data_IF_927589108002
#
_entry.id   IF_927589108002
#
_cell.length_a   1.000
_cell.length_b   1.000
_cell.length_c   1.000
_cell.angle_alpha   90.00
_cell.angle_beta   90.00
_cell.angle_gamma   90.00
#
_symmetry.space_group_name_H-M   'P 1'
#
loop_
_entity.id
_entity.type
_entity.pdbx_description
1 polymer ?
#
# COMPACT_ATOMS: atom_id res chain seq x y z
N UNK A 311 -32.18 25.14 -9.41
CA UNK A 311 -31.43 24.23 -8.54
C UNK A 311 -31.71 22.79 -8.94
N UNK A 312 -32.80 22.60 -9.68
CA UNK A 312 -33.16 21.25 -10.11
C UNK A 312 -32.08 20.67 -10.99
N UNK A 313 -31.48 21.50 -11.83
CA UNK A 313 -30.33 21.05 -12.61
C UNK A 313 -29.15 20.72 -11.72
N UNK A 314 -29.01 21.44 -10.60
CA UNK A 314 -27.91 21.15 -9.68
C UNK A 314 -28.05 19.76 -9.07
N UNK A 315 -29.28 19.37 -8.75
CA UNK A 315 -29.50 18.00 -8.33
C UNK A 315 -29.20 17.03 -9.46
N UNK A 316 -29.64 17.37 -10.66
CA UNK A 316 -29.38 16.52 -11.81
C UNK A 316 -27.89 16.39 -12.09
N UNK A 317 -27.17 17.50 -12.01
CA UNK A 317 -25.71 17.44 -12.12
C UNK A 317 -25.15 16.63 -10.97
N UNK A 318 -25.64 16.87 -9.76
CA UNK A 318 -25.18 16.11 -8.61
C UNK A 318 -25.45 14.63 -8.81
N UNK A 319 -26.58 14.30 -9.43
CA UNK A 319 -26.84 12.92 -9.77
C UNK A 319 -25.76 12.37 -10.68
N UNK A 320 -25.45 13.10 -11.74
CA UNK A 320 -24.40 12.69 -12.65
C UNK A 320 -23.07 12.55 -11.93
N UNK A 321 -22.73 13.54 -11.11
CA UNK A 321 -21.50 13.49 -10.36
C UNK A 321 -21.49 12.31 -9.41
N UNK A 322 -22.56 12.15 -8.63
CA UNK A 322 -22.65 11.05 -7.68
C UNK A 322 -22.58 9.70 -8.37
N UNK A 323 -23.42 9.53 -9.39
CA UNK A 323 -23.52 8.23 -10.04
C UNK A 323 -22.25 7.88 -10.80
N UNK A 324 -21.70 8.83 -11.54
CA UNK A 324 -20.48 8.56 -12.29
C UNK A 324 -19.32 8.23 -11.36
N UNK A 325 -19.16 9.01 -10.29
CA UNK A 325 -18.12 8.71 -9.33
C UNK A 325 -18.30 7.36 -8.68
N UNK A 326 -19.53 7.06 -8.26
CA UNK A 326 -19.82 5.76 -7.64
C UNK A 326 -19.56 4.63 -8.62
N UNK A 327 -19.98 4.79 -9.87
CA UNK A 327 -19.76 3.74 -10.86
C UNK A 327 -18.27 3.49 -11.09
N UNK A 328 -17.48 4.56 -11.15
CA UNK A 328 -16.04 4.41 -11.29
C UNK A 328 -15.45 3.65 -10.10
N UNK A 329 -15.88 3.99 -8.90
CA UNK A 329 -15.43 3.25 -7.73
C UNK A 329 -15.87 1.81 -7.80
N UNK A 330 -17.07 1.57 -8.32
CA UNK A 330 -17.53 0.21 -8.53
C UNK A 330 -16.66 -0.51 -9.55
N UNK A 331 -16.26 0.20 -10.61
CA UNK A 331 -15.40 -0.38 -11.62
C UNK A 331 -14.07 -0.81 -11.04
N UNK A 332 -13.44 0.06 -10.24
CA UNK A 332 -12.21 -0.32 -9.56
C UNK A 332 -12.43 -1.49 -8.61
N UNK A 333 -13.51 -1.41 -7.82
CA UNK A 333 -13.82 -2.50 -6.90
C UNK A 333 -14.08 -3.79 -7.66
N UNK A 334 -14.84 -3.72 -8.75
CA UNK A 334 -15.11 -4.91 -9.55
C UNK A 334 -13.82 -5.49 -10.09
N UNK A 335 -12.94 -4.64 -10.63
CA UNK A 335 -11.64 -5.10 -11.05
C UNK A 335 -10.87 -5.70 -9.88
N UNK A 336 -10.84 -5.00 -8.76
CA UNK A 336 -10.09 -5.47 -7.60
C UNK A 336 -10.73 -6.70 -6.97
N UNK A 337 -12.07 -6.78 -6.97
CA UNK A 337 -12.74 -7.97 -6.47
C UNK A 337 -12.44 -9.17 -7.35
N UNK A 338 -12.40 -8.95 -8.66
CA UNK A 338 -11.90 -9.97 -9.57
C UNK A 338 -10.48 -10.37 -9.21
N UNK A 339 -9.63 -9.38 -8.95
CA UNK A 339 -8.27 -9.66 -8.51
C UNK A 339 -8.24 -10.42 -7.21
N UNK A 340 -9.25 -10.24 -6.35
CA UNK A 340 -9.32 -10.99 -5.10
C UNK A 340 -9.30 -12.48 -5.34
N UNK A 341 -10.19 -12.98 -6.19
CA UNK A 341 -10.23 -14.42 -6.41
C UNK A 341 -8.96 -14.88 -7.09
N UNK A 342 -8.57 -14.20 -8.17
CA UNK A 342 -7.40 -14.61 -8.93
C UNK A 342 -6.13 -14.59 -8.10
N UNK A 343 -5.88 -13.47 -7.43
CA UNK A 343 -4.61 -13.31 -6.74
C UNK A 343 -4.54 -14.15 -5.47
N UNK A 344 -5.68 -14.36 -4.79
CA UNK A 344 -5.69 -15.34 -3.70
C UNK A 344 -5.43 -16.74 -4.23
N UNK A 345 -6.08 -17.09 -5.34
CA UNK A 345 -5.84 -18.39 -5.96
C UNK A 345 -4.42 -18.51 -6.52
N UNK A 346 -3.86 -17.40 -7.02
CA UNK A 346 -2.46 -17.41 -7.43
C UNK A 346 -1.55 -17.61 -6.22
N UNK A 347 -1.90 -16.98 -5.10
CA UNK A 347 -1.20 -17.22 -3.84
C UNK A 347 -1.29 -18.68 -3.45
N UNK A 348 -2.49 -19.26 -3.56
CA UNK A 348 -2.67 -20.68 -3.29
C UNK A 348 -1.86 -21.51 -4.25
N UNK A 349 -1.87 -21.11 -5.54
CA UNK A 349 -1.04 -21.75 -6.55
C UNK A 349 0.44 -21.68 -6.19
N UNK A 350 0.92 -20.50 -5.81
CA UNK A 350 2.31 -20.35 -5.42
C UNK A 350 2.65 -21.21 -4.22
N UNK A 351 1.75 -21.25 -3.23
CA UNK A 351 2.01 -22.05 -2.03
C UNK A 351 2.08 -23.52 -2.36
N UNK A 352 1.20 -24.02 -3.22
CA UNK A 352 1.26 -25.42 -3.61
C UNK A 352 2.57 -25.72 -4.31
N UNK A 353 3.07 -24.75 -5.08
CA UNK A 353 4.39 -24.91 -5.69
C UNK A 353 5.46 -25.01 -4.63
N UNK A 354 5.37 -24.15 -3.61
CA UNK A 354 6.30 -24.22 -2.49
C UNK A 354 6.18 -25.56 -1.77
N UNK A 355 4.96 -25.95 -1.40
CA UNK A 355 4.76 -27.19 -0.65
C UNK A 355 5.29 -28.39 -1.41
N UNK A 356 4.95 -28.50 -2.70
CA UNK A 356 5.45 -29.58 -3.52
C UNK A 356 6.97 -29.49 -3.67
N UNK A 357 7.48 -28.29 -3.88
CA UNK A 357 8.92 -28.10 -3.94
C UNK A 357 9.58 -28.51 -2.63
N UNK A 358 8.99 -28.09 -1.51
CA UNK A 358 9.51 -28.46 -0.20
C UNK A 358 9.41 -29.96 0.03
N UNK A 359 8.39 -30.60 -0.52
CA UNK A 359 8.23 -32.03 -0.37
C UNK A 359 9.18 -32.85 -1.20
N UNK A 360 9.42 -32.42 -2.43
CA UNK A 360 10.32 -33.14 -3.32
C UNK A 360 11.79 -32.93 -2.93
N UNK A 361 12.66 -33.68 -3.60
CA UNK A 361 14.06 -33.72 -3.24
C UNK A 361 14.71 -32.35 -3.35
N UNK A 362 15.75 -32.14 -2.54
CA UNK A 362 16.39 -30.85 -2.44
C UNK A 362 16.92 -30.35 -3.78
N UNK A 363 17.15 -31.26 -4.73
CA UNK A 363 17.63 -30.85 -6.04
C UNK A 363 16.56 -30.13 -6.83
N UNK A 364 15.29 -30.29 -6.43
CA UNK A 364 14.16 -29.83 -7.22
C UNK A 364 13.82 -28.37 -7.02
N UNK A 365 14.51 -27.67 -6.11
CA UNK A 365 13.97 -26.43 -5.54
C UNK A 365 13.64 -25.42 -6.62
N UNK A 366 14.62 -25.10 -7.46
CA UNK A 366 14.40 -24.06 -8.45
C UNK A 366 13.52 -24.54 -9.59
N UNK A 367 13.69 -25.80 -10.00
CA UNK A 367 12.88 -26.35 -11.09
C UNK A 367 11.41 -26.45 -10.70
N UNK A 368 11.12 -26.80 -9.45
CA UNK A 368 9.72 -26.80 -9.00
C UNK A 368 9.20 -25.39 -8.78
N UNK A 369 10.00 -24.53 -8.15
CA UNK A 369 9.57 -23.14 -8.00
C UNK A 369 9.52 -22.41 -9.33
N UNK A 370 10.14 -22.97 -10.37
CA UNK A 370 9.92 -22.46 -11.72
C UNK A 370 8.46 -22.59 -12.14
N UNK A 371 7.67 -23.43 -11.44
CA UNK A 371 6.23 -23.41 -11.64
C UNK A 371 5.62 -22.10 -11.19
N UNK A 372 6.25 -21.44 -10.22
CA UNK A 372 5.91 -20.07 -9.87
C UNK A 372 6.80 -19.07 -10.59
N UNK A 373 7.52 -19.53 -11.62
CA UNK A 373 8.40 -18.72 -12.47
C UNK A 373 9.38 -17.87 -11.66
N UNK A 374 9.75 -18.33 -10.47
CA UNK A 374 10.66 -17.59 -9.60
C UNK A 374 11.75 -18.51 -9.08
N UNK A 375 12.87 -17.89 -8.71
CA UNK A 375 14.11 -18.61 -8.46
C UNK A 375 14.09 -19.28 -7.09
N UNK A 376 13.51 -18.62 -6.10
CA UNK A 376 13.62 -19.08 -4.73
C UNK A 376 12.41 -18.60 -3.95
N UNK A 377 12.17 -19.27 -2.82
CA UNK A 377 11.00 -18.95 -2.01
C UNK A 377 11.04 -17.53 -1.47
N UNK A 378 12.24 -16.96 -1.32
CA UNK A 378 12.35 -15.58 -0.89
C UNK A 378 11.74 -14.64 -1.93
N UNK A 379 12.12 -14.82 -3.19
CA UNK A 379 11.52 -14.01 -4.25
C UNK A 379 10.04 -14.28 -4.38
N UNK A 380 9.64 -15.56 -4.28
CA UNK A 380 8.23 -15.89 -4.33
C UNK A 380 7.48 -15.29 -3.14
N UNK A 381 8.09 -15.29 -1.97
CA UNK A 381 7.45 -14.65 -0.82
C UNK A 381 7.28 -13.16 -1.03
N UNK A 382 8.25 -12.52 -1.69
CA UNK A 382 8.13 -11.10 -1.96
C UNK A 382 6.88 -10.80 -2.78
N UNK A 383 6.68 -11.51 -3.87
CA UNK A 383 5.48 -11.29 -4.67
C UNK A 383 4.26 -11.79 -3.91
N UNK A 384 4.41 -12.88 -3.16
CA UNK A 384 3.33 -13.34 -2.29
C UNK A 384 2.91 -12.23 -1.35
N UNK A 385 3.89 -11.60 -0.69
CA UNK A 385 3.59 -10.51 0.22
C UNK A 385 2.94 -9.34 -0.50
N UNK A 386 3.35 -9.09 -1.73
CA UNK A 386 2.70 -8.03 -2.50
C UNK A 386 1.30 -8.43 -2.92
N UNK A 387 1.10 -9.70 -3.25
CA UNK A 387 -0.26 -10.19 -3.48
C UNK A 387 -1.06 -10.14 -2.20
N UNK A 388 -0.45 -10.58 -1.10
CA UNK A 388 -1.10 -10.46 0.20
C UNK A 388 -1.39 -9.02 0.53
N UNK A 389 -0.41 -8.13 0.31
CA UNK A 389 -0.66 -6.71 0.44
C UNK A 389 -1.84 -6.29 -0.42
N UNK A 390 -1.80 -6.69 -1.68
CA UNK A 390 -2.82 -6.26 -2.63
C UNK A 390 -4.21 -6.69 -2.17
N UNK A 391 -4.35 -7.96 -1.78
CA UNK A 391 -5.66 -8.42 -1.33
C UNK A 391 -5.99 -7.78 0.01
N UNK A 392 -4.99 -7.61 0.87
CA UNK A 392 -5.21 -6.83 2.07
C UNK A 392 -5.54 -5.38 1.73
N UNK A 393 -4.80 -4.81 0.78
CA UNK A 393 -5.10 -3.46 0.32
C UNK A 393 -6.44 -3.40 -0.37
N UNK A 394 -6.79 -4.46 -1.09
CA UNK A 394 -8.16 -4.62 -1.55
C UNK A 394 -9.02 -5.20 -0.44
N UNK A 429 -26.83 -23.85 -10.33
CA UNK A 429 -25.45 -24.31 -10.45
C UNK A 429 -24.47 -23.29 -9.88
N UNK A 430 -24.81 -22.01 -10.03
CA UNK A 430 -23.91 -20.95 -9.61
C UNK A 430 -23.74 -20.87 -8.10
N UNK A 431 -24.67 -21.47 -7.34
CA UNK A 431 -24.60 -21.40 -5.88
C UNK A 431 -23.25 -21.90 -5.37
N UNK A 432 -22.68 -22.91 -6.03
CA UNK A 432 -21.34 -23.34 -5.68
C UNK A 432 -20.34 -22.22 -5.94
N UNK A 433 -20.40 -21.65 -7.14
CA UNK A 433 -19.52 -20.54 -7.48
C UNK A 433 -19.82 -19.31 -6.64
N UNK A 434 -21.11 -18.99 -6.45
CA UNK A 434 -21.50 -17.83 -5.67
C UNK A 434 -20.91 -17.87 -4.27
N UNK A 435 -20.95 -19.04 -3.63
CA UNK A 435 -20.36 -19.16 -2.32
C UNK A 435 -18.84 -18.98 -2.37
N UNK A 436 -18.21 -19.48 -3.43
CA UNK A 436 -16.78 -19.26 -3.60
C UNK A 436 -16.46 -17.78 -3.78
N UNK A 437 -17.24 -17.09 -4.60
CA UNK A 437 -17.08 -15.66 -4.75
C UNK A 437 -17.37 -14.95 -3.43
N UNK A 438 -18.43 -15.39 -2.75
CA UNK A 438 -18.76 -14.85 -1.44
C UNK A 438 -17.63 -15.11 -0.45
N UNK A 439 -16.99 -16.27 -0.55
CA UNK A 439 -15.82 -16.55 0.27
C UNK A 439 -14.70 -15.56 -0.01
N UNK A 440 -14.39 -15.34 -1.28
CA UNK A 440 -13.31 -14.43 -1.64
C UNK A 440 -13.55 -13.03 -1.10
N UNK A 441 -14.79 -12.56 -1.19
CA UNK A 441 -15.14 -11.26 -0.60
C UNK A 441 -14.90 -11.26 0.90
N UNK A 442 -15.35 -12.32 1.58
CA UNK A 442 -15.18 -12.39 3.02
C UNK A 442 -13.72 -12.46 3.43
N UNK A 443 -12.89 -13.15 2.66
CA UNK A 443 -11.47 -13.28 2.98
C UNK A 443 -10.79 -11.93 3.09
N UNK A 444 -10.94 -11.10 2.07
CA UNK A 444 -10.35 -9.77 2.12
C UNK A 444 -10.91 -8.94 3.26
N UNK A 445 -12.21 -9.11 3.54
CA UNK A 445 -12.83 -8.37 4.63
C UNK A 445 -12.14 -8.64 5.96
N UNK A 446 -11.81 -9.90 6.21
CA UNK A 446 -11.10 -10.24 7.44
C UNK A 446 -9.72 -9.60 7.45
N UNK A 447 -9.03 -9.61 6.30
CA UNK A 447 -7.70 -9.02 6.23
C UNK A 447 -7.73 -7.54 6.58
N UNK A 448 -8.67 -6.81 6.00
CA UNK A 448 -8.78 -5.39 6.30
C UNK A 448 -9.23 -5.15 7.74
N UNK A 449 -10.18 -5.95 8.21
CA UNK A 449 -10.63 -5.79 9.59
C UNK A 449 -9.49 -6.02 10.57
N UNK A 450 -8.64 -7.01 10.31
CA UNK A 450 -7.48 -7.21 11.15
C UNK A 450 -6.47 -6.09 11.00
N UNK A 451 -6.36 -5.53 9.79
CA UNK A 451 -5.53 -4.35 9.58
C UNK A 451 -5.99 -3.19 10.45
N UNK A 452 -7.28 -2.89 10.41
CA UNK A 452 -7.82 -1.81 11.23
C UNK A 452 -7.55 -2.07 12.70
N UNK A 453 -7.69 -3.32 13.14
CA UNK A 453 -7.33 -3.68 14.50
C UNK A 453 -5.86 -3.43 14.74
N UNK A 454 -5.03 -3.85 13.78
CA UNK A 454 -3.59 -3.65 13.92
C UNK A 454 -3.26 -2.18 13.98
N UNK A 455 -3.88 -1.37 13.12
CA UNK A 455 -3.71 0.07 13.21
C UNK A 455 -4.23 0.61 14.52
N UNK A 456 -5.39 0.12 14.97
CA UNK A 456 -5.93 0.57 16.24
C UNK A 456 -5.00 0.19 17.40
N UNK A 457 -4.47 -1.03 17.36
CA UNK A 457 -3.52 -1.44 18.37
C UNK A 457 -2.28 -0.56 18.36
N UNK A 458 -1.77 -0.29 17.15
CA UNK A 458 -0.65 0.63 17.02
C UNK A 458 -1.00 1.98 17.59
N UNK A 459 -2.24 2.42 17.36
CA UNK A 459 -2.71 3.67 17.94
C UNK A 459 -2.75 3.59 19.47
N UNK A 460 -3.19 2.46 20.00
CA UNK A 460 -3.26 2.34 21.46
C UNK A 460 -1.90 2.49 22.10
N UNK A 461 -0.88 1.91 21.49
CA UNK A 461 0.48 2.11 22.00
C UNK A 461 0.88 3.57 21.93
N UNK A 462 0.66 4.18 20.77
CA UNK A 462 1.05 5.57 20.59
C UNK A 462 0.28 6.50 21.51
N UNK A 463 -0.97 6.15 21.81
CA UNK A 463 -1.72 6.92 22.80
C UNK A 463 -0.95 6.99 24.11
N UNK A 464 -0.49 5.84 24.59
CA UNK A 464 0.15 5.79 25.89
C UNK A 464 1.58 6.30 25.84
N UNK A 465 2.28 6.08 24.73
CA UNK A 465 3.56 6.74 24.51
C UNK A 465 3.38 8.24 24.57
N UNK A 466 2.38 8.75 23.87
CA UNK A 466 2.06 10.17 23.93
C UNK A 466 1.74 10.59 25.35
N UNK A 467 0.84 9.85 26.00
CA UNK A 467 0.36 10.27 27.31
C UNK A 467 1.44 10.19 28.37
N UNK A 468 2.50 9.48 28.12
CA UNK A 468 3.49 9.33 29.17
C UNK A 468 4.90 9.71 28.73
N UNK A 469 5.26 9.42 27.48
CA UNK A 469 6.59 9.70 26.96
C UNK A 469 6.52 10.86 25.97
N UNK A 470 5.64 11.82 26.28
CA UNK A 470 5.21 12.80 25.32
C UNK A 470 6.38 13.47 24.59
N UNK A 471 7.33 14.00 25.35
CA UNK A 471 8.42 14.74 24.74
C UNK A 471 9.23 13.84 23.81
N UNK A 472 9.59 12.66 24.29
CA UNK A 472 10.21 11.70 23.40
C UNK A 472 9.27 11.31 22.29
N UNK A 473 8.00 11.12 22.63
CA UNK A 473 7.00 10.81 21.62
C UNK A 473 6.88 11.93 20.60
N UNK A 474 6.97 13.18 21.06
CA UNK A 474 6.98 14.30 20.13
C UNK A 474 8.30 14.38 19.37
N UNK A 475 9.41 14.13 20.06
CA UNK A 475 10.71 14.13 19.40
C UNK A 475 10.77 13.10 18.29
N UNK A 476 10.07 11.99 18.48
CA UNK A 476 9.89 11.05 17.39
C UNK A 476 9.28 11.74 16.18
N UNK A 477 8.20 12.46 16.42
CA UNK A 477 7.44 13.04 15.31
C UNK A 477 8.25 14.12 14.60
N UNK A 478 8.97 14.93 15.37
CA UNK A 478 9.80 15.96 14.78
C UNK A 478 10.84 15.37 13.86
N UNK A 479 11.58 14.40 14.35
CA UNK A 479 12.65 13.82 13.54
C UNK A 479 12.07 13.07 12.35
N UNK A 480 10.94 12.40 12.55
CA UNK A 480 10.27 11.76 11.43
C UNK A 480 9.93 12.80 10.37
N UNK A 481 9.35 13.91 10.79
CA UNK A 481 9.05 14.97 9.84
C UNK A 481 10.31 15.42 9.13
N UNK A 482 11.39 15.59 9.88
CA UNK A 482 12.64 16.01 9.27
C UNK A 482 13.09 15.02 8.22
N UNK A 483 13.01 13.73 8.53
CA UNK A 483 13.32 12.72 7.53
C UNK A 483 12.35 12.80 6.37
N UNK A 484 11.06 12.84 6.65
CA UNK A 484 10.06 12.94 5.60
C UNK A 484 10.28 14.19 4.77
N UNK A 485 10.68 15.28 5.43
CA UNK A 485 11.01 16.49 4.71
C UNK A 485 12.23 16.26 3.82
N UNK A 486 13.25 15.64 4.39
CA UNK A 486 14.44 15.34 3.61
C UNK A 486 14.10 14.43 2.44
N UNK A 487 13.26 13.42 2.70
CA UNK A 487 12.84 12.51 1.64
C UNK A 487 12.05 13.23 0.57
N UNK A 488 11.11 14.07 0.98
CA UNK A 488 10.31 14.79 0.00
C UNK A 488 11.18 15.77 -0.77
N UNK A 489 12.03 16.50 -0.06
CA UNK A 489 12.93 17.43 -0.72
C UNK A 489 13.82 16.71 -1.70
N UNK A 490 14.36 15.56 -1.30
CA UNK A 490 15.13 14.77 -2.24
C UNK A 490 14.26 14.26 -3.37
N UNK A 491 13.04 13.85 -3.06
CA UNK A 491 12.13 13.39 -4.12
C UNK A 491 11.76 14.53 -5.04
N UNK A 492 11.42 15.68 -4.47
CA UNK A 492 11.15 16.86 -5.29
C UNK A 492 12.38 17.27 -6.08
N UNK A 493 13.56 17.20 -5.46
CA UNK A 493 14.78 17.46 -6.19
C UNK A 493 14.99 16.44 -7.30
N UNK A 494 14.76 15.16 -6.99
CA UNK A 494 14.86 14.14 -8.01
C UNK A 494 13.92 14.42 -9.17
N UNK A 495 12.71 14.91 -8.86
CA UNK A 495 11.78 15.29 -9.90
C UNK A 495 12.26 16.46 -10.73
N UNK A 496 13.30 17.16 -10.29
CA UNK A 496 14.05 18.05 -11.16
C UNK A 496 15.22 17.33 -11.78
N UNK A 497 15.87 16.46 -11.01
CA UNK A 497 17.00 15.71 -11.53
C UNK A 497 16.58 14.80 -12.66
N UNK A 498 15.38 14.23 -12.57
CA UNK A 498 14.81 13.46 -13.66
C UNK A 498 14.19 14.38 -14.71
N UNK A 499 14.16 13.89 -15.95
CA UNK A 499 13.73 14.67 -17.09
C UNK A 499 14.70 15.72 -17.56
N UNK A 500 15.82 15.90 -16.85
CA UNK A 500 16.77 16.96 -17.19
C UNK A 500 17.23 16.89 -18.65
N UNK A 501 17.33 15.70 -19.23
CA UNK A 501 17.54 15.57 -20.67
C UNK A 501 17.12 14.16 -21.07
N UNK A 502 16.14 14.07 -21.98
CA UNK A 502 15.39 12.83 -22.19
C UNK A 502 16.24 11.57 -22.21
N UNK A 503 17.33 11.59 -22.99
CA UNK A 503 18.13 10.38 -23.18
C UNK A 503 18.84 9.92 -21.93
N UNK A 504 18.67 10.60 -20.80
CA UNK A 504 19.03 10.05 -19.50
C UNK A 504 18.59 8.60 -19.34
N UNK A 505 17.33 8.31 -19.71
CA UNK A 505 16.81 6.95 -19.62
C UNK A 505 17.58 6.01 -20.55
N UNK A 506 17.70 6.39 -21.83
CA UNK A 506 18.36 5.51 -22.80
C UNK A 506 19.85 5.37 -22.55
N UNK A 507 20.49 6.40 -22.00
CA UNK A 507 21.88 6.28 -21.57
C UNK A 507 22.01 5.22 -20.49
N UNK A 508 21.21 5.35 -19.43
CA UNK A 508 21.33 4.48 -18.27
C UNK A 508 20.88 3.07 -18.62
N UNK A 509 19.86 2.94 -19.45
CA UNK A 509 19.45 1.61 -19.92
C UNK A 509 20.60 0.85 -20.59
N UNK A 510 21.58 1.56 -21.18
CA UNK A 510 22.75 0.87 -21.71
C UNK A 510 23.55 0.17 -20.62
N UNK A 511 23.55 0.72 -19.40
CA UNK A 511 24.20 0.01 -18.28
C UNK A 511 23.67 -1.40 -18.15
N UNK A 512 22.34 -1.57 -18.20
CA UNK A 512 21.75 -2.90 -18.18
C UNK A 512 22.10 -3.67 -19.45
N UNK A 513 21.86 -3.06 -20.61
CA UNK A 513 21.97 -3.79 -21.86
C UNK A 513 23.42 -4.09 -22.18
N UNK A 514 24.28 -3.07 -22.14
CA UNK A 514 25.70 -3.23 -22.47
C UNK A 514 26.52 -2.01 -22.08
N UNK A 574 4.56 10.46 0.46
CA UNK A 574 5.18 11.15 1.58
C UNK A 574 4.27 12.26 2.08
N UNK A 575 3.38 12.68 1.19
CA UNK A 575 2.58 13.87 1.47
C UNK A 575 1.72 13.70 2.72
N UNK A 576 0.90 12.66 2.74
CA UNK A 576 0.02 12.47 3.87
C UNK A 576 0.79 12.25 5.16
N UNK A 577 1.94 11.59 5.06
CA UNK A 577 2.77 11.38 6.23
C UNK A 577 3.25 12.71 6.77
N UNK A 578 3.76 13.56 5.90
CA UNK A 578 4.22 14.87 6.33
C UNK A 578 3.07 15.65 6.94
N UNK A 579 1.92 15.63 6.28
CA UNK A 579 0.74 16.30 6.80
C UNK A 579 0.32 15.74 8.16
N UNK A 580 0.25 14.42 8.27
CA UNK A 580 -0.19 13.81 9.52
C UNK A 580 0.76 14.17 10.66
N UNK A 581 2.07 14.09 10.41
CA UNK A 581 3.04 14.46 11.42
C UNK A 581 2.82 15.89 11.86
N UNK A 582 2.64 16.77 10.90
CA UNK A 582 2.37 18.16 11.21
C UNK A 582 1.09 18.32 12.01
N UNK A 583 0.05 17.57 11.65
CA UNK A 583 -1.23 17.72 12.33
C UNK A 583 -1.13 17.37 13.81
N UNK A 584 -0.42 16.30 14.13
CA UNK A 584 -0.26 15.94 15.53
C UNK A 584 0.60 16.96 16.26
N UNK A 585 1.65 17.45 15.60
CA UNK A 585 2.46 18.47 16.22
C UNK A 585 1.63 19.70 16.49
N UNK A 586 0.82 20.10 15.52
CA UNK A 586 -0.08 21.21 15.75
C UNK A 586 -1.06 20.91 16.88
N UNK A 587 -1.48 19.67 17.00
CA UNK A 587 -2.40 19.33 18.08
C UNK A 587 -1.73 19.38 19.44
N UNK A 588 -0.53 18.82 19.54
CA UNK A 588 -0.01 18.50 20.85
C UNK A 588 1.37 19.11 21.09
N UNK A 589 2.13 19.32 20.03
CA UNK A 589 3.37 20.08 20.20
C UNK A 589 3.01 21.55 20.15
N UNK A 590 2.74 22.11 21.32
CA UNK A 590 2.40 23.52 21.41
C UNK A 590 3.55 24.42 21.00
N UNK A 591 4.75 23.87 20.81
CA UNK A 591 5.84 24.65 20.25
C UNK A 591 5.80 24.63 18.74
N UNK A 592 5.14 23.64 18.16
CA UNK A 592 4.92 23.62 16.74
C UNK A 592 3.82 24.59 16.35
N UNK A 593 3.88 25.08 15.12
CA UNK A 593 2.98 26.13 14.68
C UNK A 593 2.81 26.01 13.18
N UNK A 594 1.68 26.53 12.70
CA UNK A 594 1.28 26.31 11.32
C UNK A 594 2.30 26.83 10.33
N UNK A 595 2.97 27.93 10.66
CA UNK A 595 3.99 28.48 9.77
C UNK A 595 5.14 27.52 9.51
N UNK A 596 5.30 26.51 10.35
CA UNK A 596 6.30 25.50 10.07
C UNK A 596 5.90 24.63 8.89
N UNK A 597 4.60 24.46 8.68
CA UNK A 597 4.11 23.45 7.76
C UNK A 597 4.48 23.76 6.33
N UNK A 598 4.62 22.69 5.54
CA UNK A 598 4.77 22.86 4.10
C UNK A 598 3.59 23.59 3.51
N UNK A 599 2.41 23.46 4.13
CA UNK A 599 1.25 24.21 3.68
C UNK A 599 1.55 25.69 3.78
N UNK A 600 1.89 26.15 4.98
CA UNK A 600 2.22 27.56 5.16
C UNK A 600 3.41 27.93 4.29
N UNK A 601 4.41 27.03 4.19
CA UNK A 601 5.57 27.30 3.37
C UNK A 601 5.23 27.44 1.89
N UNK A 602 4.01 27.16 1.49
CA UNK A 602 3.59 27.36 0.11
C UNK A 602 2.33 28.21 0.02
#
# INVERSE_FOLDING_TARGET
MAPSAVAEPPPIPQRDEPWKRLPPPTVYPVKEARFEKYIPPQLDGRERALAQPPGQVAIVIDNGSHSVRAGWNFEDKPRLAIPPIMSKYRDRKMGKTFSFAGSDCYADTTARSHIRNAFEAGTGIVSNWDVMEHVLDYVFVKLGMNECDGAIDMPIVMTEAVANLPYSRKSMSEIIFECYGAPSLVYGIDSLFSFRHNQGQTGLVVSSSYSATHVIPVYNRKALLSQAIRLNWGGWHMAEYMLKLLKLKYYTGFPGKLNSSQTEHMVRDFCYVSLDYDRELAGYLDWTGLEDRERIVQYPYTEEVVVQKTEEELARIAERKKESGRRLQEQAAKMRLERLMKKEQELEYYKDIQRRMQGESKKEIKRLLDEAELKDEAALERVIRDLERSIKRARQKDLGEPEEEEVPDFSLLDVPDDQLDEAGLRQKRQQRLLKSNWEARQRAKAEKEAEKARLAEEARLDEERRKNDLEGWLEEKRQLRLAKLNQLKERERLKADLGNRKSLASQIRMKNIANLASDNPTGSGSRKRRRGGAGADQDDDFGADDADWGVYRSVAIGANKGDDSDDEEGEEDLEAAIRSLENDLLRYDKTFSYDMTLDAQRDWSKSLLHAFRYGPRPFDPSSQAETHRVHLNVERIRVPEVLFQPAAIAGVDQAGLVEIAGDILCQRLPSLPGIQDAPDAFLRDVFLTGGNTLFQNFDERLRQGLMALLPVGAPLRVRRAQDAILDAWRGAAGWACTEEAKAAWITREEYLEKGGEYIKEHDLGNAFA
#
